data_IF_962561904993
#
_entry.id   IF_962561904993
#
_cell.length_a   1.000
_cell.length_b   1.000
_cell.length_c   1.000
_cell.angle_alpha   90.00
_cell.angle_beta   90.00
_cell.angle_gamma   90.00
#
_symmetry.space_group_name_H-M   'P 1'
#
loop_
_entity.id
_entity.type
_entity.pdbx_description
1 polymer ?
#
# COMPACT_ATOMS: atom_id res chain seq x y z
N UNK A 1 10.55 -33.96 1.56
CA UNK A 1 11.14 -32.24 1.60
C UNK A 1 10.92 -31.94 3.05
N UNK A 2 11.88 -31.21 3.54
CA UNK A 2 11.11 -30.45 4.83
C UNK A 2 9.82 -29.79 4.90
N UNK A 3 9.12 -29.73 5.61
CA UNK A 3 8.20 -28.84 6.02
C UNK A 3 8.47 -27.21 5.77
N UNK A 4 8.52 -26.38 5.14
CA UNK A 4 8.70 -25.20 5.30
C UNK A 4 7.47 -24.18 5.92
N UNK A 5 7.83 -23.58 6.73
CA UNK A 5 7.35 -22.55 7.54
C UNK A 5 6.66 -21.49 7.06
N UNK A 6 5.77 -20.91 6.44
CA UNK A 6 5.49 -20.14 6.07
C UNK A 6 4.71 -18.92 7.07
N UNK A 7 5.50 -17.61 7.62
CA UNK A 7 5.86 -16.51 8.21
C UNK A 7 5.38 -15.23 7.37
N UNK A 8 4.07 -14.63 8.13
CA UNK A 8 3.98 -13.37 7.22
C UNK A 8 4.28 -12.21 8.51
N UNK A 9 4.93 -11.50 7.77
CA UNK A 9 5.48 -10.51 9.28
C UNK A 9 4.68 -8.64 8.63
N UNK A 10 4.41 -8.37 9.23
CA UNK A 10 3.64 -6.41 9.21
C UNK A 10 5.27 -6.02 9.34
N UNK A 11 5.23 -4.91 8.69
CA UNK A 11 6.44 -3.85 8.09
C UNK A 11 5.81 -2.64 7.71
N UNK A 12 7.13 -1.45 8.27
CA UNK A 12 6.64 -0.10 7.92
C UNK A 12 7.76 0.08 7.30
N UNK A 13 7.49 0.74 6.00
CA UNK A 13 8.62 1.51 4.86
C UNK A 13 8.91 3.14 5.15
N UNK A 14 9.21 3.77 6.23
CA UNK A 14 9.39 5.05 6.00
C UNK A 14 10.32 6.03 5.42
N UNK A 15 10.69 7.42 5.70
CA UNK A 15 11.97 8.00 5.36
C UNK A 15 11.87 7.88 4.10
N UNK A 16 13.85 7.77 4.00
CA UNK A 16 14.42 7.66 2.46
C UNK A 16 13.99 6.80 1.36
N UNK A 17 13.38 5.27 2.61
CA UNK A 17 13.14 3.98 1.67
C UNK A 17 11.64 4.66 0.38
N UNK A 18 10.97 5.37 1.02
CA UNK A 18 9.77 5.85 0.00
C UNK A 18 10.06 6.08 -1.42
N UNK A 19 11.16 6.49 -1.21
CA UNK A 19 12.33 6.90 -2.76
C UNK A 19 12.82 5.72 -3.64
N UNK A 20 12.40 4.21 -3.01
CA UNK A 20 12.89 3.11 -3.76
C UNK A 20 11.52 2.44 -4.79
N UNK A 21 12.18 1.83 -5.80
CA UNK A 21 11.11 1.14 -6.72
C UNK A 21 10.73 -0.26 -5.48
N UNK A 22 9.49 -0.37 -5.74
CA UNK A 22 9.21 -2.28 -5.67
C UNK A 22 10.10 -3.31 -5.71
N UNK A 23 11.13 -3.13 -6.53
CA UNK A 23 11.90 -4.02 -7.07
C UNK A 23 12.98 -3.72 -5.92
N UNK A 24 13.67 -2.71 -5.92
CA UNK A 24 14.45 -2.25 -5.00
C UNK A 24 14.58 -2.10 -3.51
N UNK A 25 12.70 -1.81 -2.89
CA UNK A 25 12.58 -2.20 -2.01
C UNK A 25 12.72 -3.73 -1.36
N UNK A 26 12.04 -4.51 -2.48
CA UNK A 26 12.08 -5.68 -2.19
C UNK A 26 13.91 -6.03 -2.08
N UNK A 27 14.61 -5.86 -3.27
CA UNK A 27 16.38 -6.31 -2.73
C UNK A 27 16.74 -5.49 -1.98
N UNK A 28 16.06 -4.57 -0.76
CA UNK A 28 16.36 -4.24 0.61
C UNK A 28 16.31 -5.36 1.36
N UNK A 29 15.24 -5.43 1.66
CA UNK A 29 14.19 -6.77 2.35
C UNK A 29 15.10 -7.82 2.43
N UNK A 30 15.31 -8.21 1.17
CA UNK A 30 16.53 -9.80 1.10
C UNK A 30 17.87 -9.36 1.74
N UNK A 31 18.68 -8.07 1.76
CA UNK A 31 19.64 -8.11 2.25
C UNK A 31 19.93 -7.99 3.37
N UNK A 32 18.75 -7.10 4.43
CA UNK A 32 18.11 -7.58 5.74
C UNK A 32 17.70 -9.33 5.96
N UNK A 33 17.11 -9.75 5.26
CA UNK A 33 17.21 -11.46 5.70
C UNK A 33 18.51 -11.96 5.51
N UNK A 34 19.29 -11.95 4.82
CA UNK A 34 20.50 -12.27 4.81
C UNK A 34 21.51 -12.25 5.66
N UNK A 35 21.84 -10.72 5.98
CA UNK A 35 22.29 -9.84 7.42
C UNK A 35 21.80 -10.66 8.89
N UNK A 36 20.60 -11.14 8.90
CA UNK A 36 20.09 -11.26 9.98
C UNK A 36 20.31 -12.88 9.96
N UNK A 37 20.91 -13.67 8.97
CA UNK A 37 21.37 -15.24 8.78
C UNK A 37 20.18 -15.93 9.02
N UNK A 38 18.70 -15.45 8.75
CA UNK A 38 17.70 -16.56 9.22
C UNK A 38 18.01 -17.10 7.78
N UNK A 39 17.29 -18.41 8.21
CA UNK A 39 17.22 -19.62 7.66
C UNK A 39 15.76 -19.50 6.63
N UNK A 40 16.01 -19.29 5.69
CA UNK A 40 14.84 -18.55 4.37
C UNK A 40 15.01 -19.99 3.22
N UNK A 41 14.23 -20.25 2.82
CA UNK A 41 13.82 -21.48 1.74
C UNK A 41 14.08 -20.66 0.39
N UNK A 42 14.89 -21.29 -0.92
CA UNK A 42 14.72 -21.23 -1.78
C UNK A 42 13.67 -21.87 -2.72
N UNK A 43 13.23 -21.39 -4.12
CA UNK A 43 12.59 -21.86 -5.02
C UNK A 43 14.07 -23.23 -5.86
N UNK A 44 13.19 -24.01 -5.96
CA UNK A 44 13.74 -24.82 -7.10
C UNK A 44 14.07 -24.60 -8.39
N UNK A 45 15.15 -24.75 -9.33
CA UNK A 45 15.42 -24.31 -10.13
C UNK A 45 17.00 -24.25 -10.48
N UNK A 46 17.42 -24.00 -11.88
CA UNK A 46 18.30 -22.76 -12.14
C UNK A 46 18.75 -21.58 -11.86
N UNK A 47 17.76 -21.10 -11.52
CA UNK A 47 18.03 -19.37 -10.33
C UNK A 47 17.30 -19.66 -9.22
N UNK A 48 17.57 -20.21 -8.51
CA UNK A 48 16.79 -19.97 -7.22
C UNK A 48 16.77 -18.75 -6.48
N UNK A 49 15.23 -18.58 -6.31
CA UNK A 49 14.95 -17.20 -5.16
C UNK A 49 14.24 -17.51 -4.23
N UNK A 50 14.76 -16.50 -3.47
CA UNK A 50 14.13 -16.41 -2.33
C UNK A 50 12.50 -16.78 -1.85
N UNK A 51 12.29 -17.39 -1.14
CA UNK A 51 10.44 -17.18 -1.32
C UNK A 51 10.13 -16.36 -0.38
N UNK A 52 10.00 -15.31 -0.76
CA UNK A 52 9.38 -13.94 -0.36
C UNK A 52 8.65 -13.39 -1.24
N UNK A 53 7.56 -12.98 -0.51
CA UNK A 53 6.15 -12.52 -1.08
C UNK A 53 5.72 -11.20 -0.53
N UNK A 54 4.75 -10.63 -0.93
CA UNK A 54 4.53 -8.75 -0.47
C UNK A 54 2.74 -8.62 -0.74
N UNK A 55 2.01 -8.08 -0.13
CA UNK A 55 0.98 -8.19 -0.27
C UNK A 55 0.23 -7.35 -1.42
N UNK A 56 1.12 -6.18 -1.48
CA UNK A 56 1.02 -5.52 -2.65
C UNK A 56 2.30 -4.93 -3.08
N UNK A 57 2.85 -4.04 -4.25
CA UNK A 57 3.49 -3.35 -4.83
C UNK A 57 2.96 -1.69 -3.76
N UNK A 58 3.96 -0.93 -3.36
CA UNK A 58 4.41 0.18 -2.86
C UNK A 58 4.92 1.23 -4.25
N UNK A 59 4.30 2.09 -4.80
CA UNK A 59 4.60 2.63 -5.94
C UNK A 59 5.67 4.28 -4.83
N UNK A 60 6.74 4.64 -5.66
CA UNK A 60 7.70 5.36 -5.16
C UNK A 60 6.82 6.70 -4.97
N UNK A 61 7.53 7.27 -3.74
CA UNK A 61 7.00 8.32 -3.13
C UNK A 61 6.12 8.08 -1.98
N UNK A 62 5.93 6.88 -2.13
CA UNK A 62 4.88 5.88 -0.45
C UNK A 62 5.46 5.76 0.29
N UNK A 63 5.31 6.00 1.18
CA UNK A 63 5.76 5.46 2.57
C UNK A 63 4.39 4.82 3.07
N UNK A 64 4.54 3.68 4.29
CA UNK A 64 3.17 2.76 4.76
C UNK A 64 3.66 2.95 6.33
N UNK A 65 2.43 2.78 7.49
CA UNK A 65 2.93 2.47 8.74
C UNK A 65 2.52 0.66 8.70
N UNK A 66 2.03 0.18 7.92
CA UNK A 66 1.77 -0.77 7.87
C UNK A 66 1.85 -1.49 6.38
N UNK A 67 2.62 -2.86 6.10
CA UNK A 67 2.74 -3.40 4.82
C UNK A 67 2.81 -4.71 5.50
N UNK A 68 3.11 -5.86 4.53
CA UNK A 68 2.74 -7.55 4.65
C UNK A 68 3.32 -8.16 3.99
N UNK A 69 4.67 -8.98 4.27
CA UNK A 69 4.99 -9.61 3.35
C UNK A 69 5.06 -10.96 4.37
N UNK A 70 5.03 -12.01 3.37
CA UNK A 70 5.12 -13.47 3.23
C UNK A 70 6.61 -14.12 2.75
N UNK A 71 7.48 -14.73 4.03
CA UNK A 71 8.25 -15.37 3.66
C UNK A 71 8.74 -17.27 4.02
N UNK A 72 9.00 -17.96 3.24
CA UNK A 72 9.41 -19.23 3.80
C UNK A 72 10.31 -19.58 4.59
N UNK A 73 10.48 -19.73 5.93
CA UNK A 73 11.61 -20.73 6.12
C UNK A 73 11.84 -22.09 6.48
N UNK A 74 12.95 -22.79 6.47
CA UNK A 74 13.66 -23.88 6.18
C UNK A 74 13.38 -24.49 7.66
N UNK A 75 12.68 -24.32 8.64
CA UNK A 75 12.96 -24.22 10.38
C UNK A 75 11.94 -23.36 11.01
N UNK A 76 10.96 -23.72 11.69
CA UNK A 76 10.41 -22.83 12.62
C UNK A 76 11.22 -21.88 13.81
N UNK A 77 11.76 -20.77 14.03
CA UNK A 77 11.92 -20.00 14.92
C UNK A 77 10.94 -19.19 15.40
N UNK A 78 11.06 -18.88 16.86
CA UNK A 78 10.34 -17.97 17.43
C UNK A 78 10.18 -16.66 16.68
N UNK A 79 9.10 -16.18 16.56
CA UNK A 79 8.59 -14.90 15.94
C UNK A 79 9.01 -13.44 16.04
N UNK A 80 9.31 -13.48 18.24
CA UNK A 80 10.07 -12.32 18.36
C UNK A 80 11.38 -12.72 17.82
N UNK A 81 12.22 -13.87 17.71
CA UNK A 81 13.61 -13.96 17.41
C UNK A 81 13.95 -13.14 16.13
N UNK A 82 12.80 -13.66 15.23
CA UNK A 82 12.89 -13.35 13.56
C UNK A 82 12.89 -11.66 13.60
N UNK A 83 11.70 -10.69 14.47
CA UNK A 83 11.92 -9.64 14.18
C UNK A 83 12.91 -9.17 15.26
N UNK A 84 13.91 -9.25 16.06
CA UNK A 84 15.04 -8.81 16.80
C UNK A 84 16.14 -9.01 15.38
N UNK A 85 16.16 -9.76 15.25
CA UNK A 85 17.54 -10.05 14.24
C UNK A 85 17.03 -9.23 12.65
N UNK A 86 15.66 -9.12 12.23
CA UNK A 86 15.59 -8.29 11.28
C UNK A 86 15.91 -6.71 11.62
N UNK A 87 14.94 -6.69 12.92
CA UNK A 87 15.50 -5.45 12.92
C UNK A 87 16.84 -4.86 13.44
N UNK A 88 17.56 -5.53 14.11
CA UNK A 88 18.93 -5.11 13.84
C UNK A 88 19.82 -4.94 12.67
N UNK A 89 19.29 -5.54 11.60
CA UNK A 89 20.31 -5.91 10.04
C UNK A 89 19.18 -4.57 9.59
N UNK A 90 18.09 -3.50 10.31
CA UNK A 90 17.53 -2.82 9.28
C UNK A 90 17.91 -1.21 8.92
N UNK A 91 17.88 -1.17 7.19
CA UNK A 91 18.40 0.18 7.88
C UNK A 91 17.25 1.79 7.65
N UNK A 92 17.55 2.38 8.49
CA UNK A 92 16.69 3.58 8.47
C UNK A 92 15.19 3.38 7.87
N UNK A 93 14.41 3.47 8.97
CA UNK A 93 12.62 3.53 7.55
C UNK A 93 12.39 2.40 7.77
N UNK A 94 12.87 1.23 7.95
CA UNK A 94 12.25 -0.22 7.69
C UNK A 94 12.75 -0.79 8.96
N UNK A 95 10.67 -1.05 9.76
CA UNK A 95 11.00 -2.14 10.57
C UNK A 95 10.57 -2.72 10.90
N UNK A 96 10.73 -3.94 11.13
CA UNK A 96 9.74 -4.99 11.25
C UNK A 96 8.97 -4.68 12.59
N UNK A 97 7.49 -4.57 12.58
CA UNK A 97 6.25 -4.18 13.93
C UNK A 97 6.01 -5.72 14.48
N UNK A 98 6.20 -7.30 13.78
CA UNK A 98 5.75 -8.25 14.16
C UNK A 98 5.20 -9.59 12.98
N UNK A 99 4.79 -10.59 13.57
CA UNK A 99 4.35 -11.71 12.68
C UNK A 99 3.69 -12.61 13.04
N UNK A 100 3.16 -13.52 12.11
CA UNK A 100 2.48 -14.33 12.50
C UNK A 100 2.92 -15.84 11.76
N UNK A 101 3.07 -17.22 12.04
CA UNK A 101 2.95 -18.64 11.55
C UNK A 101 1.74 -18.56 10.51
N UNK A 102 1.73 -18.87 9.27
CA UNK A 102 0.38 -18.66 8.82
C UNK A 102 0.07 -20.79 8.22
N UNK A 103 -0.64 -21.14 7.90
CA UNK A 103 -0.94 -22.37 7.78
C UNK A 103 -0.04 -22.49 6.04
N UNK A 104 0.26 -23.41 5.81
CA UNK A 104 0.60 -23.39 4.15
C UNK A 104 -0.29 -23.26 3.15
N UNK A 105 -1.89 -24.13 3.41
CA UNK A 105 -2.72 -24.30 2.49
C UNK A 105 -3.47 -22.44 2.94
N UNK A 106 -3.15 -21.55 3.80
CA UNK A 106 -3.74 -19.97 3.42
C UNK A 106 -2.96 -19.62 2.20
N UNK A 107 -4.51 -18.99 1.65
CA UNK A 107 -4.07 -18.02 0.32
C UNK A 107 -2.93 -17.28 0.50
N UNK A 108 -2.93 -16.61 -0.85
CA UNK A 108 -1.56 -16.11 -0.80
C UNK A 108 -1.52 -14.72 -0.85
N UNK A 109 -0.80 -14.33 0.17
CA UNK A 109 -0.48 -12.87 0.85
C UNK A 109 -0.99 -12.12 -0.15
N UNK A 110 -0.84 -12.08 -1.57
CA UNK A 110 -1.41 -10.74 -3.26
C UNK A 110 -2.82 -11.28 -3.38
N UNK A 111 -3.32 -12.12 -3.30
CA UNK A 111 -4.81 -12.92 -3.07
C UNK A 111 -5.53 -12.19 -1.99
N UNK A 112 -5.16 -11.77 -1.37
CA UNK A 112 -5.99 -11.54 0.10
C UNK A 112 -5.83 -10.19 0.03
N UNK A 113 -5.22 -9.31 -0.04
CA UNK A 113 -4.51 -8.06 -0.21
C UNK A 113 -5.53 -7.19 -1.39
N UNK A 114 -6.55 -7.14 -0.93
CA UNK A 114 -7.13 -5.89 -1.61
C UNK A 114 -7.92 -4.33 -1.58
N UNK A 115 -7.64 -4.46 -0.13
CA UNK A 115 -8.67 -2.94 0.57
C UNK A 115 -7.30 -2.37 1.22
N UNK A 116 -6.68 -1.06 0.39
CA UNK A 116 -5.69 -0.11 0.90
C UNK A 116 -6.52 1.14 1.21
N UNK A 117 -5.67 1.63 2.67
CA UNK A 117 -6.24 2.94 3.40
C UNK A 117 -5.11 3.51 3.06
N UNK A 118 -5.63 4.81 2.62
CA UNK A 118 -4.26 6.29 2.57
C UNK A 118 -4.47 7.47 3.40
N UNK A 119 -4.00 7.70 3.64
CA UNK A 119 -3.59 8.93 4.28
C UNK A 119 -2.70 9.91 3.07
N UNK A 120 -3.46 10.86 2.24
CA UNK A 120 -2.69 11.90 1.35
C UNK A 120 -2.94 13.35 2.04
N UNK A 121 -1.72 13.93 2.11
CA UNK A 121 -1.68 15.33 2.52
C UNK A 121 -0.61 16.03 1.02
N UNK A 122 -1.14 17.37 1.22
CA UNK A 122 -0.26 18.35 0.28
C UNK A 122 -0.53 20.07 0.38
N UNK A 123 -0.49 20.61 -0.13
CA UNK A 123 -0.63 22.00 0.12
C UNK A 123 -1.91 22.17 -0.74
N UNK A 124 -2.29 23.50 -0.28
CA UNK A 124 -3.99 23.93 -0.90
C UNK A 124 -3.41 25.26 -1.23
N UNK A 125 -4.61 26.29 -1.76
CA UNK A 125 -4.56 27.37 -1.76
C UNK A 125 -4.70 28.09 -0.58
N UNK A 126 -4.13 29.08 -0.50
CA UNK A 126 -4.06 29.91 0.55
C UNK A 126 -5.65 30.24 0.66
N UNK A 127 -5.80 30.20 2.15
CA UNK A 127 -7.41 30.54 2.43
C UNK A 127 -8.55 29.66 1.82
N UNK A 128 -8.64 27.96 1.27
CA UNK A 128 -9.26 27.27 0.90
C UNK A 128 -9.81 26.90 2.65
N UNK A 129 -10.91 27.09 2.93
CA UNK A 129 -11.35 27.03 4.26
C UNK A 129 -12.01 25.49 4.38
N UNK A 130 -12.01 25.01 5.78
CA UNK A 130 -12.85 23.69 5.49
C UNK A 130 -14.14 23.19 4.86
N UNK A 131 -15.27 24.46 5.02
CA UNK A 131 -16.56 24.61 4.73
C UNK A 131 -16.53 24.16 2.77
N UNK A 132 -15.79 24.74 2.20
CA UNK A 132 -15.34 24.36 0.67
C UNK A 132 -14.96 23.14 0.72
N UNK A 133 -13.96 22.76 1.56
CA UNK A 133 -13.53 21.40 1.26
C UNK A 133 -14.98 20.13 1.46
N UNK A 134 -15.68 20.76 2.79
CA UNK A 134 -16.44 19.41 3.10
C UNK A 134 -17.80 19.30 1.50
N UNK A 135 -17.86 20.49 1.25
CA UNK A 135 -18.79 20.65 0.10
C UNK A 135 -18.25 20.04 -1.20
N UNK A 136 -16.86 19.81 -1.61
CA UNK A 136 -16.41 19.07 -2.43
C UNK A 136 -16.34 17.97 -2.27
N UNK A 137 -15.65 17.60 -0.88
CA UNK A 137 -16.03 16.01 -0.90
C UNK A 137 -17.21 15.37 -0.55
N UNK A 138 -18.22 16.20 -0.30
CA UNK A 138 -19.62 15.95 -0.39
C UNK A 138 -20.14 15.44 -1.85
N UNK A 139 -20.21 16.58 -2.80
CA UNK A 139 -19.87 16.40 -4.13
C UNK A 139 -19.76 14.80 -4.82
N UNK A 140 -17.86 15.11 -4.51
CA UNK A 140 -17.51 13.45 -4.88
C UNK A 140 -17.96 12.85 -4.15
N UNK A 141 -18.55 12.10 -3.02
CA UNK A 141 -19.44 11.37 -1.96
C UNK A 141 -20.85 10.86 -2.76
N UNK A 142 -21.65 11.91 -3.06
CA UNK A 142 -22.81 11.59 -3.99
C UNK A 142 -22.41 11.59 -5.24
N UNK A 143 -21.54 11.37 -6.31
CA UNK A 143 -21.56 11.22 -7.28
C UNK A 143 -21.74 9.92 -7.65
N UNK A 144 -22.60 9.18 -8.85
CA UNK A 144 -22.93 7.81 -8.98
C UNK A 144 -21.41 7.67 -9.75
N UNK A 145 -20.18 8.11 -10.66
CA UNK A 145 -19.64 7.94 -11.42
C UNK A 145 -18.61 9.15 -11.37
N UNK A 146 -17.32 9.02 -11.49
CA UNK A 146 -16.22 9.87 -11.36
C UNK A 146 -15.33 9.08 -12.32
N UNK A 147 -14.96 10.05 -13.59
CA UNK A 147 -14.62 9.63 -14.46
C UNK A 147 -13.06 10.23 -14.70
N UNK A 148 -11.68 9.28 -14.42
CA UNK A 148 -10.45 9.56 -14.74
C UNK A 148 -9.61 8.94 -16.06
N UNK A 149 -9.33 9.95 -16.82
CA UNK A 149 -8.49 9.69 -18.25
C UNK A 149 -6.86 9.32 -17.95
N UNK A 150 -6.87 8.22 -18.19
CA UNK A 150 -5.62 7.72 -17.87
C UNK A 150 -5.13 7.34 -18.87
N UNK A 151 -4.04 8.64 -19.64
CA UNK A 151 -3.03 8.26 -21.40
C UNK A 151 -2.12 7.65 -20.94
N UNK A 152 -1.68 6.63 -21.68
CA UNK A 152 -1.04 5.94 -22.18
C UNK A 152 0.86 6.54 -22.15
N UNK A 153 1.35 5.86 -21.20
CA UNK A 153 2.65 6.70 -21.16
C UNK A 153 3.67 6.36 -22.65
N UNK A 154 3.16 5.53 -23.06
CA UNK A 154 3.71 5.08 -24.61
C UNK A 154 2.89 5.86 -26.17
N UNK A 155 1.76 6.07 -25.98
CA UNK A 155 1.05 6.25 -26.90
C UNK A 155 -0.16 7.28 -26.32
N UNK A 156 0.23 8.67 -26.48
CA UNK A 156 -0.88 9.96 -26.10
C UNK A 156 -1.88 9.55 -26.03
N UNK A 157 -2.31 8.70 -27.68
CA UNK A 157 -3.63 8.88 -27.85
C UNK A 157 -4.28 7.59 -27.75
N UNK A 158 -3.84 6.80 -26.43
CA UNK A 158 -4.03 5.52 -26.12
C UNK A 158 -4.80 6.23 -24.48
N UNK A 159 -5.84 6.31 -24.18
CA UNK A 159 -6.93 6.86 -23.57
C UNK A 159 -7.25 5.58 -22.52
N UNK A 160 -7.65 5.30 -21.82
CA UNK A 160 -8.34 4.45 -20.77
C UNK A 160 -9.24 5.01 -20.31
N UNK A 161 -10.29 5.19 -19.77
CA UNK A 161 -11.32 5.58 -18.72
C UNK A 161 -11.12 4.93 -17.58
N UNK A 162 -11.04 5.28 -16.32
CA UNK A 162 -11.41 4.83 -15.41
C UNK A 162 -12.34 5.49 -14.66
N UNK A 163 -13.28 4.51 -14.01
CA UNK A 163 -14.24 5.16 -13.23
C UNK A 163 -13.61 4.95 -11.46
N UNK A 164 -12.97 6.19 -11.18
CA UNK A 164 -12.87 6.11 -9.64
C UNK A 164 -13.63 5.37 -8.31
N UNK A 165 -14.73 5.84 -8.78
CA UNK A 165 -15.99 5.48 -7.64
C UNK A 165 -16.03 3.94 -7.00
N UNK A 166 -15.71 3.10 -8.40
CA UNK A 166 -15.51 1.18 -8.33
C UNK A 166 -14.15 1.20 -7.43
N UNK A 167 -13.43 2.23 -7.10
CA UNK A 167 -12.25 1.91 -6.76
C UNK A 167 -12.36 2.66 -5.03
N UNK A 168 -12.58 3.53 -5.22
CA UNK A 168 -13.04 4.84 -3.83
C UNK A 168 -14.91 4.34 -3.00
N UNK A 169 -14.61 2.99 -2.51
CA UNK A 169 -16.01 2.50 -2.16
C UNK A 169 -16.66 2.90 -0.70
N UNK A 170 -15.70 3.52 -0.21
CA UNK A 170 -15.86 4.74 1.85
C UNK A 170 -15.61 6.00 1.08
N UNK A 171 -16.93 6.56 1.65
CA UNK A 171 -16.89 8.19 1.55
C UNK A 171 -15.47 8.41 1.94
N UNK A 172 -14.89 9.54 0.94
CA UNK A 172 -13.63 10.54 1.17
C UNK A 172 -13.81 11.47 2.84
N UNK A 173 -13.29 11.36 3.15
CA UNK A 173 -13.13 12.70 4.65
C UNK A 173 -11.29 13.09 4.25
N UNK A 174 -11.40 14.40 4.75
CA UNK A 174 -10.84 15.09 5.35
C UNK A 174 -10.39 16.60 5.33
N UNK A 175 -9.69 16.80 5.94
CA UNK A 175 -9.80 18.17 6.65
C UNK A 175 -8.74 19.50 6.00
N UNK A 176 -8.78 20.72 6.20
CA UNK A 176 -7.54 21.76 5.92
C UNK A 176 -7.14 22.73 7.24
N UNK A 177 -6.05 22.86 7.13
CA UNK A 177 -5.84 24.49 7.89
C UNK A 177 -6.64 25.45 7.07
N UNK A 178 -6.21 25.40 6.13
CA UNK A 178 -6.32 26.51 5.00
C UNK A 178 -4.83 26.72 3.97
N UNK A 179 -4.11 26.14 4.34
CA UNK A 179 -2.57 25.92 3.64
C UNK A 179 -2.35 24.43 3.58
N UNK A 180 -2.74 23.05 4.72
CA UNK A 180 -2.13 21.97 3.98
C UNK A 180 -3.74 21.45 4.50
N UNK A 181 -3.93 20.18 3.01
CA UNK A 181 -4.94 19.72 3.18
C UNK A 181 -4.48 17.95 3.65
N UNK A 182 -5.17 17.42 4.16
CA UNK A 182 -5.02 16.19 4.68
C UNK A 182 -6.50 15.09 4.39
N UNK A 183 -6.54 13.78 3.76
CA UNK A 183 -7.42 13.38 3.06
C UNK A 183 -7.18 11.80 3.58
N UNK A 184 -8.38 10.90 3.97
CA UNK A 184 -8.16 9.94 4.31
C UNK A 184 -9.28 9.34 3.06
N UNK A 185 -8.51 8.05 2.29
CA UNK A 185 -9.14 7.30 1.08
C UNK A 185 -8.80 6.17 1.14
N UNK A 186 -10.17 4.94 1.11
CA UNK A 186 -9.92 3.88 0.93
C UNK A 186 -9.57 3.66 -0.09
N UNK A 187 -9.10 2.61 -0.68
CA UNK A 187 -8.65 2.11 -2.61
C UNK A 187 -9.06 0.61 -2.44
N UNK A 188 -9.79 0.11 -3.14
CA UNK A 188 -10.32 -1.20 -3.62
C UNK A 188 -9.84 -1.68 -4.95
N UNK A 189 -9.07 -2.77 -4.88
CA UNK A 189 -8.34 -3.73 -5.92
C UNK A 189 -9.04 -4.57 -6.53
N UNK A 190 -10.07 -4.09 -7.68
CA UNK A 190 -10.57 -5.15 -8.45
C UNK A 190 -9.94 -6.29 -9.36
N UNK A 191 -10.60 -6.70 -10.16
CA UNK A 191 -10.20 -7.40 -11.42
C UNK A 191 -9.70 -7.06 -12.21
N UNK A 192 -10.68 -5.38 -12.81
CA UNK A 192 -9.87 -4.76 -13.50
C UNK A 192 -8.54 -3.80 -13.08
N UNK A 193 -8.29 -3.99 -11.82
CA UNK A 193 -7.19 -3.29 -11.02
C UNK A 193 -7.31 -2.26 -10.28
N UNK A 194 -6.80 -1.45 -10.40
CA UNK A 194 -7.12 -0.02 -8.66
C UNK A 194 -6.69 1.42 -9.64
N UNK A 195 -7.50 2.13 -9.02
CA UNK A 195 -6.98 3.38 -9.17
C UNK A 195 -5.58 3.63 -8.31
N UNK A 196 -4.52 5.07 -8.53
CA UNK A 196 -3.37 4.69 -7.46
C UNK A 196 -3.86 6.31 -6.85
N UNK A 197 -3.65 6.12 -5.61
CA UNK A 197 -4.01 7.89 -5.06
C UNK A 197 -4.19 9.16 -5.74
N UNK A 198 -2.58 9.33 -6.13
CA UNK A 198 -2.76 10.47 -7.27
C UNK A 198 -3.19 10.68 -8.34
N UNK A 199 -4.52 9.44 -8.89
CA UNK A 199 -5.70 9.65 -9.12
C UNK A 199 -6.41 10.21 -8.55
N UNK A 200 -6.71 10.26 -7.47
CA UNK A 200 -7.63 10.70 -7.01
C UNK A 200 -7.86 11.64 -6.26
N UNK A 201 -6.14 12.37 -6.39
CA UNK A 201 -6.43 13.32 -5.64
C UNK A 201 -6.19 14.23 -6.76
N UNK A 202 -5.82 13.92 -7.85
CA UNK A 202 -6.24 14.80 -9.61
C UNK A 202 -7.71 15.44 -9.66
N UNK A 203 -8.13 13.89 -9.57
CA UNK A 203 -9.90 14.42 -9.66
C UNK A 203 -10.24 14.98 -8.88
N UNK A 204 -10.23 14.98 -7.58
CA UNK A 204 -10.63 15.98 -6.96
C UNK A 204 -10.31 17.26 -6.50
N UNK A 205 -9.24 17.82 -7.77
CA UNK A 205 -8.65 19.13 -7.89
C UNK A 205 -9.43 19.79 -9.28
N UNK A 206 -9.22 18.54 -10.61
CA UNK A 206 -9.61 18.97 -11.68
C UNK A 206 -11.09 18.79 -11.74
N UNK A 207 -12.26 18.18 -11.20
CA UNK A 207 -13.24 17.94 -11.65
C UNK A 207 -14.37 18.60 -10.09
N UNK A 208 -13.65 18.47 -8.72
CA UNK A 208 -14.36 18.99 -7.44
C UNK A 208 -13.99 20.38 -6.87
N UNK A 209 -12.64 21.16 -8.02
CA UNK A 209 -12.37 22.16 -7.97
C UNK A 209 -11.75 22.85 -6.52
N UNK A 210 -11.42 21.34 -6.25
CA UNK A 210 -10.28 22.11 -4.83
C UNK A 210 -8.88 22.49 -5.45
N UNK A 211 -8.43 23.18 -4.86
CA UNK A 211 -7.12 24.29 -5.31
C UNK A 211 -5.93 23.31 -4.95
N UNK A 212 -5.65 21.99 -5.80
CA UNK A 212 -4.82 21.75 -5.16
C UNK A 212 -3.30 21.58 -6.12
N UNK A 213 -1.86 21.38 -5.29
CA UNK A 213 -0.83 20.89 -6.43
C UNK A 213 -0.39 19.46 -6.33
N UNK A 214 -0.87 19.09 -7.61
CA UNK A 214 -0.95 17.42 -8.58
C UNK A 214 0.20 17.13 -7.96
N UNK A 215 1.31 17.67 -7.93
CA UNK A 215 2.86 17.60 -7.95
C UNK A 215 3.44 17.24 -6.43
N UNK A 216 2.71 17.96 -5.73
CA UNK A 216 2.81 18.31 -4.24
C UNK A 216 2.18 17.13 -3.39
N UNK A 217 1.91 16.04 -3.40
CA UNK A 217 0.97 15.25 -3.08
C UNK A 217 1.77 14.32 -2.04
N UNK A 218 1.44 14.15 -0.86
CA UNK A 218 2.41 13.35 -0.24
C UNK A 218 1.73 11.91 -0.05
N UNK A 219 1.65 10.75 -0.01
CA UNK A 219 0.46 9.56 0.26
C UNK A 219 1.76 9.06 1.11
N UNK A 220 0.96 8.33 2.04
CA UNK A 220 1.18 7.05 3.76
C UNK A 220 -0.10 6.19 3.29
N UNK A 221 0.35 4.84 3.02
CA UNK A 221 -0.51 3.83 3.48
C UNK A 221 -0.59 3.65 4.73
N UNK A 222 -1.53 3.67 5.19
CA UNK A 222 -2.20 3.80 6.85
C UNK A 222 -2.58 2.07 7.06
N UNK A 223 -3.00 1.48 6.45
CA UNK A 223 -3.09 0.31 6.25
C UNK A 223 -3.81 -0.73 5.05
N UNK A 224 -3.56 -2.32 4.81
CA UNK A 224 -3.75 -2.96 3.76
C UNK A 224 -4.55 -4.20 4.53
N UNK A 225 -5.66 -4.75 3.83
CA UNK A 225 -6.77 -5.38 4.20
C UNK A 225 -7.31 -6.44 3.32
N UNK A 226 -7.89 -7.29 3.69
CA UNK A 226 -8.53 -8.32 2.86
C UNK A 226 -10.26 -7.80 3.51
N UNK A 227 -10.75 -6.98 2.51
CA UNK A 227 -12.06 -6.42 2.29
C UNK A 227 -12.99 -7.80 1.97
N UNK A 228 -14.24 -8.24 2.58
CA UNK A 228 -15.20 -8.95 2.17
C UNK A 228 -16.72 -7.98 2.49
N UNK A 229 -17.07 -7.63 1.39
CA UNK A 229 -18.28 -6.51 1.78
C UNK A 229 -17.87 -5.40 2.58
N UNK A 230 -18.37 -4.46 3.80
CA UNK A 230 -18.14 -4.09 4.14
C UNK A 230 -17.31 -3.87 5.09
N UNK A 231 -16.58 -5.29 5.39
CA UNK A 231 -15.42 -5.52 6.59
C UNK A 231 -14.22 -5.58 6.29
N UNK A 232 -13.08 -4.96 6.59
CA UNK A 232 -12.01 -5.06 6.74
C UNK A 232 -11.33 -6.43 7.53
N UNK A 233 -10.40 -6.90 7.48
CA UNK A 233 -10.19 -7.93 7.95
C UNK A 233 -8.68 -7.80 8.07
N UNK A 234 -8.10 -8.24 9.07
CA UNK A 234 -6.42 -7.81 9.27
C UNK A 234 -5.74 -9.31 8.22
N UNK A 235 -4.73 -8.78 7.82
CA UNK A 235 -4.09 -9.91 6.75
C UNK A 235 -3.29 -11.07 7.61
N UNK A 236 -3.61 -10.81 8.81
CA UNK A 236 -3.11 -11.87 10.14
C UNK A 236 -4.16 -12.97 10.49
N UNK A 237 -5.20 -12.28 10.11
CA UNK A 237 -6.65 -13.39 10.06
C UNK A 237 -6.70 -14.43 9.29
N UNK A 238 -6.30 -15.76 9.47
CA UNK A 238 -6.49 -16.87 8.44
C UNK A 238 -7.57 -16.90 7.72
N UNK A 239 -8.17 -17.52 7.20
CA UNK A 239 -9.66 -17.60 6.44
C UNK A 239 -9.28 -19.18 6.82
#
# INVERSE_FOLDING_TARGET
>A
MPAVERLRLAVKKDGALQFLSHLDFARAVRYVIIRARLPIAYSEGFNPHMKLSFASALGVGVTADEEYLDMELRERLPVKDVVEQMNAQSPDGFVVLGGKYVDARAPKLMAMANYAVYRLTGPVQAGYGDDALQKALQAFNDASDVMYEKVSPKDARKVRLINVKHHVVEPLSGKTDGETLTLRVGILQTEEGAVKPQQVWEVLGKQFGIPLDADMMLARRIGIYHRRGRKNQSLFETI
#
